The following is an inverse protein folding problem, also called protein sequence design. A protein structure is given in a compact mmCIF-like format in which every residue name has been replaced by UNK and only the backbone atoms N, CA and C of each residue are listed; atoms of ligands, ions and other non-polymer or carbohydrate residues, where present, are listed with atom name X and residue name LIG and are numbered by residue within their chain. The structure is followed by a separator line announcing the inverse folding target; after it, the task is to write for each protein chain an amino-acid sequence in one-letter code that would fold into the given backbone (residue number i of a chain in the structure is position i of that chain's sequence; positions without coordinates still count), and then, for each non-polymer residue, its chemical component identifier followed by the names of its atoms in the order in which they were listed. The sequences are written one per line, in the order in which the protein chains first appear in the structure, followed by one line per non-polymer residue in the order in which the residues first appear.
data_IF_524422645232
#
_entry.id   IF_524422645232
#
_cell.length_a   1.000
_cell.length_b   1.000
_cell.length_c   1.000
_cell.angle_alpha   90.00
_cell.angle_beta   90.00
_cell.angle_gamma   90.00
#
_symmetry.space_group_name_H-M   'P 1'
#
loop_
_entity.id
_entity.type
_entity.pdbx_description
1 polymer ?
#
# COMPACT_ATOMS: atom_id res chain seq x y z
N UNK A 1 27.12 31.25 -13.51
CA UNK A 1 26.16 30.48 -13.80
C UNK A 1 26.72 28.81 -13.49
N UNK A 2 26.03 28.39 -12.07
CA UNK A 2 26.27 26.80 -11.42
C UNK A 2 25.40 25.95 -11.96
N UNK A 3 26.12 24.88 -12.29
CA UNK A 3 25.82 23.53 -12.25
C UNK A 3 24.50 22.82 -12.89
N UNK A 4 24.98 22.36 -14.07
CA UNK A 4 24.21 21.04 -14.55
C UNK A 4 24.88 20.07 -13.57
N UNK A 5 24.25 19.02 -12.92
CA UNK A 5 24.50 17.83 -12.36
C UNK A 5 23.24 16.80 -12.04
N UNK A 6 22.43 16.96 -12.48
CA UNK A 6 21.37 15.88 -11.97
C UNK A 6 22.25 14.45 -12.62
N UNK A 7 23.07 14.02 -12.07
CA UNK A 7 23.46 12.37 -12.58
C UNK A 7 22.63 11.57 -11.39
N UNK A 8 21.36 11.00 -12.53
CA UNK A 8 20.93 10.06 -12.03
C UNK A 8 21.58 8.63 -11.43
N UNK A 9 21.64 8.35 -10.57
CA UNK A 9 22.10 7.24 -9.78
C UNK A 9 21.56 5.89 -10.40
N UNK A 10 22.41 5.21 -11.74
CA UNK A 10 22.62 3.96 -11.79
C UNK A 10 21.58 2.81 -11.38
N UNK A 11 20.60 1.93 -11.26
CA UNK A 11 20.43 0.86 -11.75
C UNK A 11 20.22 0.03 -10.45
N UNK A 12 19.54 0.69 -9.29
CA UNK A 12 18.86 0.40 -8.23
C UNK A 12 17.42 0.77 -8.01
N UNK A 13 16.23 -0.68 -8.23
CA UNK A 13 15.04 -0.56 -8.24
C UNK A 13 14.77 0.63 -7.03
N UNK A 14 13.89 1.76 -7.52
CA UNK A 14 13.81 2.45 -6.22
C UNK A 14 12.56 1.58 -5.45
N UNK A 15 13.53 1.78 -3.98
CA UNK A 15 13.13 0.11 -3.08
C UNK A 15 11.82 0.70 -2.52
N UNK A 16 11.21 2.19 -2.65
CA UNK A 16 9.75 2.33 -2.18
C UNK A 16 8.68 2.32 -2.87
N UNK A 17 8.96 1.95 -3.89
CA UNK A 17 8.39 1.77 -5.22
C UNK A 17 8.20 0.21 -5.62
N UNK A 18 9.43 -0.82 -5.15
CA UNK A 18 9.18 -2.07 -5.23
C UNK A 18 8.70 -2.35 -4.10
N UNK A 19 8.28 -1.60 -2.26
CA UNK A 19 7.89 -1.59 -1.49
C UNK A 19 6.32 -1.53 -1.74
N UNK A 20 5.67 -0.50 -2.44
CA UNK A 20 4.76 0.03 -2.94
C UNK A 20 4.24 -0.81 -4.34
N UNK A 21 4.31 -1.73 -4.96
CA UNK A 21 4.16 -2.79 -5.68
C UNK A 21 3.66 -3.70 -4.80
N UNK A 22 4.60 -4.58 -3.92
CA UNK A 22 4.22 -5.00 -2.85
C UNK A 22 3.22 -5.25 -2.30
N UNK A 23 3.03 -4.13 -1.36
CA UNK A 23 2.08 -4.10 -0.82
C UNK A 23 0.43 -3.76 -1.54
N UNK A 24 0.25 -3.15 -2.90
CA UNK A 24 -0.82 -2.91 -3.60
C UNK A 24 -1.15 -4.34 -4.29
N UNK A 25 -0.31 -5.12 -4.41
CA UNK A 25 -0.14 -6.80 -5.02
C UNK A 25 -0.92 -7.50 -3.64
N UNK A 26 -0.88 -6.77 -2.58
CA UNK A 26 -1.70 -7.79 -1.46
C UNK A 26 -3.21 -7.22 -1.43
N UNK A 27 -3.06 -6.01 -1.12
CA UNK A 27 -4.14 -5.53 -1.14
C UNK A 27 -5.08 -5.76 -2.55
N UNK A 28 -4.55 -6.29 -3.61
CA UNK A 28 -5.62 -6.49 -4.78
C UNK A 28 -6.25 -8.26 -4.41
N UNK A 29 -5.42 -9.09 -3.76
CA UNK A 29 -5.90 -10.06 -3.24
C UNK A 29 -7.02 -10.37 -2.45
N UNK A 30 -7.50 -9.09 -2.19
CA UNK A 30 -8.61 -8.96 -1.36
C UNK A 30 -8.15 -9.02 0.32
N UNK A 31 -9.43 -9.37 1.27
CA UNK A 31 -9.13 -10.06 2.43
C UNK A 31 -8.33 -11.44 2.95
N UNK A 32 -7.20 -11.34 2.54
CA UNK A 32 -5.89 -12.45 2.60
C UNK A 32 -5.31 -12.04 3.92
N UNK A 33 -5.22 -13.00 4.69
CA UNK A 33 -4.42 -13.13 5.83
C UNK A 33 -2.60 -12.15 5.53
N UNK A 34 -2.32 -11.82 4.48
CA UNK A 34 -1.09 -12.15 4.13
C UNK A 34 -0.38 -10.82 4.84
N UNK A 35 1.11 -11.24 5.52
CA UNK A 35 1.37 -10.16 6.30
C UNK A 35 1.76 -8.91 4.95
N UNK A 36 1.21 -7.56 5.59
CA UNK A 36 1.68 -6.68 4.97
C UNK A 36 2.95 -5.94 4.91
N UNK A 37 3.95 -6.41 3.95
CA UNK A 37 5.06 -5.90 4.12
C UNK A 37 5.15 -4.33 4.64
N UNK A 38 6.59 -4.65 5.66
CA UNK A 38 6.92 -3.04 5.96
C UNK A 38 7.84 -2.57 5.74
N UNK A 39 7.76 -0.99 4.74
CA UNK A 39 8.60 -0.29 4.69
C UNK A 39 9.97 0.11 5.69
N UNK A 40 11.83 -0.53 5.75
CA UNK A 40 12.70 0.00 6.19
C UNK A 40 13.42 0.55 5.32
N UNK A 41 12.97 1.49 4.91
CA UNK A 41 14.19 2.25 3.86
C UNK A 41 13.91 3.51 3.89
N UNK A 42 14.59 4.29 3.42
CA UNK A 42 14.57 6.03 3.17
C UNK A 42 13.43 6.27 3.62
N UNK A 43 12.74 7.04 4.56
CA UNK A 43 11.96 7.64 4.93
C UNK A 43 11.72 9.11 4.82
N UNK A 44 11.08 10.40 3.64
CA UNK A 44 10.92 11.27 3.73
C UNK A 44 9.99 11.75 3.96
N UNK A 45 9.26 13.03 3.92
CA UNK A 45 7.57 13.53 4.21
C UNK A 45 6.77 12.56 2.95
N UNK A 46 7.26 12.83 1.60
CA UNK A 46 6.55 11.91 0.26
C UNK A 46 6.59 10.65 0.88
N UNK A 47 7.00 10.00 0.93
CA UNK A 47 6.88 8.38 1.56
C UNK A 47 6.23 8.22 2.70
N UNK A 48 6.22 9.10 3.54
CA UNK A 48 4.88 9.05 4.76
C UNK A 48 3.72 9.37 4.50
N UNK A 49 3.64 10.34 3.55
CA UNK A 49 2.72 10.79 3.21
C UNK A 49 1.57 9.75 2.92
N UNK A 50 2.21 9.41 0.93
CA UNK A 50 1.87 7.75 0.78
C UNK A 50 1.94 6.92 1.85
N UNK A 51 2.29 6.22 2.47
CA UNK A 51 2.37 5.57 3.58
C UNK A 51 1.37 5.12 4.44
N UNK A 52 0.81 6.61 5.17
CA UNK A 52 -0.45 7.05 5.76
C UNK A 52 -1.55 6.75 5.01
N UNK A 53 -1.77 7.31 3.87
CA UNK A 53 -3.06 7.29 2.57
C UNK A 53 -3.60 6.16 2.03
N UNK A 54 -2.13 5.31 2.47
CA UNK A 54 -2.53 3.68 2.12
C UNK A 54 -3.19 3.23 3.18
N UNK A 55 -2.55 3.36 4.28
CA UNK A 55 -3.26 2.65 5.98
C UNK A 55 -4.69 2.97 5.48
N UNK A 56 -5.11 4.08 5.37
CA UNK A 56 -6.09 4.86 5.68
C UNK A 56 -7.25 4.16 4.22
N UNK A 57 -6.66 4.13 3.28
CA UNK A 57 -7.73 3.67 2.05
C UNK A 57 -7.60 1.96 2.88
N UNK A 58 -6.82 0.70 2.91
CA UNK A 58 -6.86 -0.54 3.78
C UNK A 58 -7.61 -0.37 4.55
N UNK A 59 -7.78 0.57 5.41
CA UNK A 59 -8.73 0.49 6.46
C UNK A 59 -10.47 0.26 6.10
N UNK A 60 -10.62 1.25 5.17
CA UNK A 60 -12.17 1.39 4.61
C UNK A 60 -12.48 0.58 3.47
N UNK A 61 -11.72 0.27 2.83
CA UNK A 61 -11.58 -1.58 2.42
C UNK A 61 -12.26 -2.13 2.71
N UNK A 62 -11.27 -2.51 3.62
CA UNK A 62 -11.73 -3.99 4.79
C UNK A 62 -13.02 -3.29 5.71
N UNK A 63 -12.84 -2.67 6.28
CA UNK A 63 -14.75 -1.83 6.86
C UNK A 63 -16.09 -2.17 5.63
N UNK A 64 -15.72 -2.11 4.01
CA UNK A 64 -16.51 -2.29 3.56
C UNK A 64 -16.85 -3.48 3.14
N UNK A 65 -15.39 -3.95 3.02
CA UNK A 65 -15.93 -5.85 3.30
C UNK A 65 -16.39 -6.69 3.72
N UNK A 66 -15.82 -6.29 4.81
CA UNK A 66 -16.63 -7.04 6.42
C UNK A 66 -18.37 -6.79 6.64
N UNK A 67 -18.41 -5.34 6.30
CA UNK A 67 -20.16 -5.08 6.18
C UNK A 67 -20.81 -5.77 4.89
N UNK A 68 -19.63 -5.64 3.68
CA UNK A 68 -20.39 -6.92 2.36
C UNK A 68 -21.05 -7.86 2.92
N UNK A 69 -19.70 -8.78 3.58
CA UNK A 69 -19.27 -9.84 3.97
C UNK A 69 -20.94 -10.57 5.41
N UNK A 70 -21.01 -9.57 6.02
CA UNK A 70 -21.79 -9.60 7.24
C UNK A 70 -23.60 -9.26 6.43
N UNK A 71 -23.81 -8.86 5.42
CA UNK A 71 -25.02 -8.99 4.66
C UNK A 71 -25.50 -9.90 3.99
N UNK A 72 -24.18 -10.54 3.56
CA UNK A 72 -24.45 -11.93 2.91
C UNK A 72 -24.38 -13.03 3.74
N UNK A 73 -23.74 -13.24 4.63
CA UNK A 73 -24.23 -14.08 5.85
C UNK A 73 -25.35 -14.25 6.48
N UNK A 74 -26.25 -12.83 6.69
CA UNK A 74 -27.55 -12.21 7.21
C UNK A 74 -28.58 -12.86 5.84
N UNK A 75 -27.94 -12.75 5.03
CA UNK A 75 -29.22 -13.16 3.67
C UNK A 75 -29.38 -14.50 3.85
N UNK A 76 -27.94 -14.88 4.10
CA UNK A 76 -27.68 -16.86 3.97
C UNK A 76 -29.06 -17.74 4.48
N UNK A 77 -29.13 -16.88 6.24
CA UNK A 77 -29.69 -17.85 7.09
C UNK A 77 -31.51 -17.61 7.36
N UNK A 78 -31.66 -16.81 5.58
CA UNK A 78 -33.72 -16.64 5.20
C UNK A 78 -33.77 -17.87 3.85
#
# INVERSE_FOLDING_TARGET
MAAHGGQRLSGVPDSFLSHLIAVLSIYDLGPFPAPIPRYDGPQDWQTESILRSLTSIAKRMYTAEEAVKAFQDGESWQ
#
